data_IF_231988357503
#
_entry.id   IF_231988357503
#
_cell.length_a   1.000
_cell.length_b   1.000
_cell.length_c   1.000
_cell.angle_alpha   90.00
_cell.angle_beta   90.00
_cell.angle_gamma   90.00
#
_symmetry.space_group_name_H-M   'P 1'
#
loop_
_entity.id
_entity.type
_entity.pdbx_description
1 polymer ?
#
# COMPACT_ATOMS: atom_id res chain seq x y z
N UNK A 1 21.16 -29.83 10.23
CA UNK A 1 20.86 -27.96 9.73
C UNK A 1 21.40 -27.65 8.83
N UNK A 2 21.00 -27.62 7.67
CA UNK A 2 21.86 -27.01 6.50
C UNK A 2 21.50 -25.90 6.23
N UNK A 3 22.94 -24.95 5.89
CA UNK A 3 22.94 -23.39 6.01
C UNK A 3 22.77 -22.68 4.83
N UNK A 4 21.74 -23.23 3.66
CA UNK A 4 21.52 -23.52 2.32
C UNK A 4 20.38 -23.45 1.95
N UNK A 5 19.19 -23.26 2.62
CA UNK A 5 17.53 -22.95 2.78
C UNK A 5 17.48 -21.48 2.93
N UNK A 6 18.10 -21.02 1.27
CA UNK A 6 17.53 -20.06 0.98
C UNK A 6 16.19 -19.59 1.35
N UNK A 7 15.27 -18.69 1.42
CA UNK A 7 13.76 -19.02 1.61
C UNK A 7 12.83 -18.78 -0.07
N UNK A 8 12.50 -19.66 -0.23
CA UNK A 8 11.46 -19.46 -1.74
C UNK A 8 11.50 -18.79 -2.32
N UNK A 9 12.13 -18.24 -3.55
CA UNK A 9 11.35 -16.96 -3.92
C UNK A 9 10.18 -16.49 -3.68
N UNK A 10 10.13 -15.04 -3.39
CA UNK A 10 9.21 -14.42 -2.85
C UNK A 10 8.19 -14.01 -4.53
N UNK A 11 7.17 -14.45 -4.66
CA UNK A 11 6.78 -14.22 -5.79
C UNK A 11 6.94 -12.74 -7.00
N UNK A 12 6.47 -12.80 -7.66
CA UNK A 12 7.15 -11.57 -8.68
C UNK A 12 6.31 -9.83 -7.92
N UNK A 13 5.24 -10.40 -7.52
CA UNK A 13 3.79 -9.69 -6.95
C UNK A 13 4.39 -8.64 -5.91
N UNK A 14 5.04 -9.72 -5.12
CA UNK A 14 5.92 -9.39 -3.75
C UNK A 14 7.04 -8.38 -3.64
N UNK A 15 7.83 -8.79 -4.71
CA UNK A 15 8.72 -7.99 -4.95
C UNK A 15 8.54 -6.83 -5.43
N UNK A 16 7.81 -6.55 -6.37
CA UNK A 16 7.00 -5.23 -6.62
C UNK A 16 6.24 -4.02 -5.63
N UNK A 17 5.75 -4.94 -4.67
CA UNK A 17 5.76 -4.33 -3.69
C UNK A 17 6.42 -3.92 -2.45
N UNK A 18 7.41 -4.39 -2.34
CA UNK A 18 8.34 -4.32 -1.81
C UNK A 18 9.39 -3.43 -2.04
N UNK A 19 9.26 -3.15 -3.34
CA UNK A 19 10.07 -1.88 -4.33
C UNK A 19 9.90 -0.61 -4.42
N UNK A 20 8.23 -0.78 -4.19
CA UNK A 20 8.18 0.32 -3.58
C UNK A 20 8.16 1.21 -2.50
N UNK A 21 9.01 2.28 -2.27
CA UNK A 21 9.81 2.39 -0.58
C UNK A 21 8.57 3.01 0.27
N UNK A 22 7.71 3.77 -0.29
CA UNK A 22 6.14 3.57 0.25
C UNK A 22 5.14 2.60 0.75
N UNK A 23 4.98 1.97 -0.46
CA UNK A 23 4.02 0.46 -0.64
C UNK A 23 4.45 -0.26 0.03
N UNK A 24 5.58 -0.66 0.01
CA UNK A 24 6.14 -1.48 0.46
C UNK A 24 6.88 -2.02 2.16
N UNK A 25 6.68 -0.72 2.88
CA UNK A 25 7.27 -0.65 4.18
C UNK A 25 5.18 -0.83 4.61
N UNK A 26 4.63 -0.26 4.02
CA UNK A 26 2.86 -0.34 5.11
C UNK A 26 2.65 -1.79 4.42
N UNK A 27 2.86 -2.50 3.57
CA UNK A 27 2.62 -3.86 2.89
C UNK A 27 3.43 -5.07 3.83
N UNK A 28 4.90 -4.72 3.94
CA UNK A 28 5.37 -5.10 5.25
C UNK A 28 4.86 -5.05 6.73
N UNK A 29 4.51 -4.32 7.24
CA UNK A 29 3.84 -4.12 8.75
C UNK A 29 2.08 -4.76 8.27
N UNK A 30 1.28 -4.19 7.38
CA UNK A 30 0.22 -5.33 7.39
C UNK A 30 0.30 -7.10 7.11
N UNK A 31 1.45 -7.37 6.69
CA UNK A 31 1.33 -9.12 6.64
C UNK A 31 2.11 -9.32 7.73
N UNK A 32 3.16 -9.15 8.31
CA UNK A 32 3.41 -9.09 9.12
C UNK A 32 3.43 -8.42 11.00
N UNK A 33 2.83 -7.58 11.17
CA UNK A 33 2.35 -6.82 12.00
C UNK A 33 1.38 -7.15 13.09
N UNK A 34 1.90 -6.91 14.50
CA UNK A 34 0.52 -7.42 14.97
C UNK A 34 -0.34 -6.68 15.03
N UNK A 35 -1.24 -6.89 15.88
CA UNK A 35 -2.37 -5.65 15.83
C UNK A 35 -2.46 -4.62 16.50
N UNK A 36 -1.28 -4.56 17.52
CA UNK A 36 -0.93 -3.20 17.89
C UNK A 36 -0.25 -1.97 16.31
N UNK A 37 -0.12 -2.71 15.77
CA UNK A 37 1.40 -2.16 14.41
C UNK A 37 0.09 -1.66 13.71
N UNK A 38 -1.21 -2.28 13.40
CA UNK A 38 -1.70 -1.49 12.13
C UNK A 38 -2.33 -0.28 12.58
N UNK A 39 -2.39 0.20 13.91
CA UNK A 39 -2.50 1.66 14.29
C UNK A 39 -1.39 2.57 13.85
N UNK A 40 -0.45 2.47 14.33
CA UNK A 40 0.90 2.92 13.86
C UNK A 40 1.01 3.40 12.31
N UNK A 41 0.93 1.99 11.59
CA UNK A 41 0.74 1.84 10.26
C UNK A 41 -0.28 3.01 9.12
N UNK A 42 -1.71 3.04 10.03
CA UNK A 42 -2.56 4.03 9.55
C UNK A 42 -2.21 5.41 10.15
N UNK A 43 -1.94 5.70 11.17
CA UNK A 43 -1.14 6.82 11.45
C UNK A 43 -0.62 7.72 10.53
N UNK A 44 1.03 6.73 10.32
CA UNK A 44 1.78 7.05 10.10
C UNK A 44 1.23 7.78 8.27
N UNK A 45 0.47 7.03 7.49
CA UNK A 45 -0.54 7.34 6.17
C UNK A 45 -1.38 8.42 6.11
N UNK A 46 -2.06 8.44 7.54
CA UNK A 46 -2.70 9.88 7.73
C UNK A 46 -2.16 10.97 7.59
N UNK A 47 -0.67 11.17 8.41
CA UNK A 47 0.30 11.51 8.90
C UNK A 47 0.70 11.94 7.43
N UNK A 48 1.45 11.42 6.12
CA UNK A 48 1.96 11.28 5.31
C UNK A 48 1.12 12.15 3.86
N UNK A 49 -0.42 11.80 4.10
CA UNK A 49 -1.15 12.00 3.62
C UNK A 49 -1.76 14.13 4.25
N UNK A 50 -1.80 14.09 5.62
CA UNK A 50 -1.43 15.40 5.54
C UNK A 50 -0.41 16.47 5.49
N UNK A 51 0.66 15.94 5.28
CA UNK A 51 2.03 16.42 4.68
C UNK A 51 1.59 17.01 3.24
N UNK A 52 1.29 15.88 2.62
CA UNK A 52 0.78 15.93 1.24
C UNK A 52 -0.49 17.70 1.18
N UNK A 53 -1.28 17.29 1.65
CA UNK A 53 -2.22 18.54 1.92
C UNK A 53 -1.86 19.76 2.16
N UNK A 54 -0.77 19.95 3.02
CA UNK A 54 -0.12 21.17 3.47
C UNK A 54 0.97 21.21 2.26
N UNK A 55 1.79 20.54 1.80
CA UNK A 55 2.75 20.85 0.47
C UNK A 55 2.20 21.16 -0.43
N UNK A 56 0.89 20.84 -1.05
CA UNK A 56 0.05 20.64 -2.16
C UNK A 56 -1.38 21.39 -2.22
N UNK A 57 -1.84 21.68 -0.94
CA UNK A 57 -3.02 22.37 -0.48
C UNK A 57 -4.40 21.44 -1.17
N UNK A 58 -5.17 21.84 -1.45
CA UNK A 58 -6.12 20.90 -1.86
C UNK A 58 -6.31 20.17 -2.82
N UNK A 59 -5.28 20.56 -3.83
CA UNK A 59 -5.14 19.16 -4.67
C UNK A 59 -4.04 18.33 -4.17
N UNK A 60 -3.59 18.11 -3.28
CA UNK A 60 -2.96 17.31 -2.55
C UNK A 60 -3.98 16.26 -1.11
N UNK A 61 -4.84 16.85 -0.98
CA UNK A 61 -6.12 16.33 0.01
C UNK A 61 -6.52 15.26 -1.41
N UNK A 62 -7.12 15.83 -2.12
CA UNK A 62 -7.80 15.02 -3.10
C UNK A 62 -7.16 13.87 -3.80
N UNK A 63 -5.85 14.04 -3.86
CA UNK A 63 -5.32 13.02 -4.21
C UNK A 63 -5.50 11.41 -3.97
N UNK A 64 -6.15 10.58 -3.07
CA UNK A 64 -6.30 9.71 -2.69
C UNK A 64 -7.85 9.58 -3.14
N UNK A 65 -8.61 10.35 -3.61
CA UNK A 65 -10.02 10.45 -4.58
C UNK A 65 -9.56 10.32 -5.75
N UNK A 66 -8.60 11.04 -6.33
CA UNK A 66 -8.69 10.83 -7.76
C UNK A 66 -8.11 9.45 -7.83
N UNK A 67 -6.81 8.83 -6.73
CA UNK A 67 -6.15 7.22 -7.03
C UNK A 67 -7.40 6.30 -7.08
N UNK A 68 -8.55 6.63 -6.20
CA UNK A 68 -9.74 5.65 -6.17
C UNK A 68 -10.58 5.48 -7.92
N UNK A 69 -10.18 6.46 -8.71
CA UNK A 69 -11.18 6.33 -10.26
C UNK A 69 -10.41 5.39 -10.63
N UNK A 70 -9.46 5.14 -10.85
CA UNK A 70 -9.26 3.34 -11.60
C UNK A 70 -9.74 2.59 -10.93
N UNK A 71 -9.54 2.22 -9.67
CA UNK A 71 -10.17 1.49 -8.89
C UNK A 71 -11.49 1.22 -9.17
N UNK A 72 -12.32 2.28 -9.13
CA UNK A 72 -13.82 2.32 -9.39
C UNK A 72 -13.88 1.61 -10.77
N UNK A 73 -13.32 2.47 -12.01
CA UNK A 73 -13.61 1.37 -13.48
C UNK A 73 -13.27 0.37 -13.11
N UNK A 74 -12.29 -0.39 -12.47
CA UNK A 74 -12.00 -1.75 -12.45
C UNK A 74 -12.94 -2.18 -11.53
N UNK A 75 -13.54 -2.30 -10.86
CA UNK A 75 -14.65 -2.65 -10.03
C UNK A 75 -15.65 -2.72 -11.24
N UNK A 76 -16.49 -1.97 -11.36
CA UNK A 76 -17.18 -1.64 -12.76
C UNK A 76 -16.91 -2.42 -13.69
N UNK A 77 -15.83 -2.92 -14.36
CA UNK A 77 -15.60 -4.18 -15.27
C UNK A 77 -16.01 -5.27 -15.19
N UNK A 78 -15.40 -5.07 -13.68
CA UNK A 78 -15.20 -6.66 -13.21
C UNK A 78 -16.99 -7.18 -13.05
N UNK A 79 -17.44 -5.99 -12.45
CA UNK A 79 -19.09 -6.48 -12.07
C UNK A 79 -19.97 -6.56 -13.70
N UNK A 80 -19.31 -5.77 -14.77
CA UNK A 80 -19.88 -5.71 -16.01
C UNK A 80 -19.13 -6.66 -16.36
N UNK A 81 -18.70 -7.56 -16.34
CA UNK A 81 -18.13 -9.19 -16.95
C UNK A 81 -18.99 -10.46 -16.39
N UNK A 82 -19.90 -10.38 -15.81
CA UNK A 82 -21.10 -11.56 -15.61
C UNK A 82 -20.27 -12.40 -14.72
#
# INVERSE_FOLDING_TARGET
>A
MTAIEMPGRLPFWQRLLFAIPLFGWLARDAANGKPEDLGYTAAALVSMWGCSALLFGLPGLYLPALAMVPVMFLILVLISRG
#
